data_IF_948735064956
#
_entry.id   IF_948735064956
#
_cell.length_a   1.000
_cell.length_b   1.000
_cell.length_c   1.000
_cell.angle_alpha   90.00
_cell.angle_beta   90.00
_cell.angle_gamma   90.00
#
_symmetry.space_group_name_H-M   'P 1'
#
loop_
_entity.id
_entity.type
_entity.pdbx_description
1 polymer ?
#
# COMPACT_ATOMS: atom_id res chain seq x y z
N UNK A 1 -76.53 -10.61 -7.81
CA UNK A 1 -74.83 -10.57 -8.39
C UNK A 1 -74.23 -9.50 -7.97
N UNK A 2 -73.21 -10.26 -7.08
CA UNK A 2 -71.86 -9.32 -6.83
C UNK A 2 -70.70 -9.41 -7.69
N UNK A 3 -69.92 -8.89 -8.60
CA UNK A 3 -68.91 -9.56 -8.81
C UNK A 3 -67.69 -9.17 -7.58
N UNK A 4 -66.68 -9.77 -6.94
CA UNK A 4 -65.71 -10.03 -6.41
C UNK A 4 -64.28 -9.03 -7.58
N UNK A 5 -63.80 -8.12 -7.36
CA UNK A 5 -62.82 -7.83 -8.08
C UNK A 5 -61.67 -8.10 -7.47
N UNK A 6 -60.87 -8.89 -7.56
CA UNK A 6 -59.69 -9.19 -6.87
C UNK A 6 -58.15 -8.52 -7.01
N UNK A 7 -57.73 -7.80 -6.30
CA UNK A 7 -56.52 -6.93 -6.50
C UNK A 7 -55.48 -7.55 -6.60
N UNK A 8 -54.63 -7.92 -7.75
CA UNK A 8 -53.58 -8.44 -7.35
C UNK A 8 -52.39 -7.63 -7.45
N UNK A 9 -51.95 -7.04 -6.49
CA UNK A 9 -50.82 -6.22 -6.08
C UNK A 9 -49.08 -6.85 -6.58
N UNK A 10 -48.96 -6.22 -7.79
CA UNK A 10 -47.25 -7.07 -8.36
C UNK A 10 -46.34 -5.93 -7.15
N UNK A 11 -45.79 -6.47 -6.50
CA UNK A 11 -44.74 -5.49 -5.70
C UNK A 11 -43.52 -6.44 -6.36
N UNK A 12 -42.79 -5.31 -6.99
CA UNK A 12 -41.52 -5.10 -8.07
C UNK A 12 -40.70 -5.21 -6.46
N UNK A 13 -40.03 -6.24 -6.65
CA UNK A 13 -38.92 -6.46 -5.87
C UNK A 13 -37.62 -5.92 -6.73
N UNK A 14 -37.24 -4.61 -6.53
CA UNK A 14 -36.09 -4.15 -7.23
C UNK A 14 -34.86 -4.34 -6.27
N UNK A 15 -34.26 -5.49 -7.03
CA UNK A 15 -32.81 -5.69 -6.60
C UNK A 15 -32.01 -4.70 -6.71
N UNK A 16 -31.59 -3.78 -5.87
CA UNK A 16 -30.89 -3.00 -5.83
C UNK A 16 -29.19 -3.42 -5.73
N UNK A 17 -28.38 -3.71 -6.97
CA UNK A 17 -28.01 -4.57 -7.12
C UNK A 17 -26.48 -3.43 -6.71
N UNK A 18 -25.91 -3.15 -5.31
CA UNK A 18 -25.10 -2.32 -5.14
C UNK A 18 -23.64 -2.94 -5.53
N UNK A 19 -23.33 -1.89 -6.73
CA UNK A 19 -21.48 -1.70 -7.25
C UNK A 19 -20.87 -1.81 -6.05
N UNK A 20 -20.37 -2.53 -5.31
CA UNK A 20 -18.90 -2.20 -4.52
C UNK A 20 -18.03 -1.62 -5.23
N UNK A 21 -17.90 -0.20 -5.64
CA UNK A 21 -16.94 0.49 -6.15
C UNK A 21 -15.43 0.87 -4.58
N UNK A 22 -14.66 -0.75 -4.70
CA UNK A 22 -13.73 -0.42 -3.86
C UNK A 22 -12.87 0.39 -4.77
N UNK A 23 -12.73 1.44 -4.08
CA UNK A 23 -11.70 2.63 -5.09
C UNK A 23 -10.33 2.12 -4.49
N UNK A 24 -9.71 0.86 -4.95
CA UNK A 24 -8.32 0.98 -4.63
C UNK A 24 -7.97 1.89 -4.89
N UNK A 25 -6.60 1.76 -4.35
CA UNK A 25 -5.57 3.34 -4.71
C UNK A 25 -5.05 2.58 -6.35
N UNK A 26 -5.79 2.78 -7.30
CA UNK A 26 -5.56 1.91 -8.44
C UNK A 26 -3.71 2.28 -8.99
N UNK A 27 -3.36 0.60 -9.03
CA UNK A 27 -2.07 0.30 -9.29
C UNK A 27 -2.20 0.83 -10.57
N UNK A 28 -1.36 1.88 -11.24
CA UNK A 28 -1.21 2.51 -12.38
C UNK A 28 -1.18 0.90 -13.65
N UNK A 29 -0.80 0.27 -13.47
CA UNK A 29 -1.20 -1.15 -14.18
C UNK A 29 -2.42 -1.90 -13.86
N UNK A 30 -3.39 -2.13 -14.64
CA UNK A 30 -4.39 -3.11 -14.93
C UNK A 30 -4.04 -4.54 -14.74
N UNK A 31 -4.59 -5.27 -13.10
CA UNK A 31 -4.88 -6.47 -13.15
C UNK A 31 -5.59 -6.72 -14.39
N UNK A 32 -5.36 -7.93 -15.35
CA UNK A 32 -6.25 -8.78 -16.33
C UNK A 32 -6.67 -9.95 -15.65
N UNK A 33 -7.89 -10.37 -15.96
CA UNK A 33 -8.11 -11.74 -16.04
C UNK A 33 -8.98 -12.32 -16.44
N UNK A 34 -9.41 -13.69 -16.83
CA UNK A 34 -9.87 -14.36 -17.58
C UNK A 34 -11.58 -13.33 -17.50
N UNK A 35 -11.85 -13.02 -16.59
CA UNK A 35 -13.28 -12.11 -16.37
C UNK A 35 -13.17 -10.44 -17.23
N UNK A 36 -12.20 -10.16 -17.10
CA UNK A 36 -11.96 -8.54 -17.27
C UNK A 36 -11.62 -8.25 -18.65
N UNK A 37 -10.39 -8.87 -18.82
CA UNK A 37 -9.51 -8.84 -20.21
C UNK A 37 -10.29 -9.04 -21.62
N UNK A 38 -11.38 -9.20 -22.07
CA UNK A 38 -12.10 -9.04 -23.09
C UNK A 38 -12.72 -7.94 -23.39
N UNK A 39 -12.89 -7.00 -21.81
CA UNK A 39 -14.14 -6.04 -21.49
C UNK A 39 -12.84 -4.81 -21.42
N UNK A 40 -11.54 -4.74 -21.44
CA UNK A 40 -10.61 -3.97 -21.57
C UNK A 40 -9.86 -3.75 -22.58
N UNK A 41 -9.28 -4.93 -22.97
CA UNK A 41 -8.70 -4.99 -24.04
C UNK A 41 -9.24 -5.22 -25.29
N UNK A 42 -8.68 -4.25 -26.41
CA UNK A 42 -9.35 -4.65 -27.87
C UNK A 42 -10.64 -3.73 -27.64
N UNK A 43 -10.60 -2.79 -26.90
CA UNK A 43 -12.07 -1.82 -26.86
C UNK A 43 -11.46 -0.42 -27.43
N UNK A 44 -11.98 0.77 -27.13
CA UNK A 44 -12.01 1.89 -27.45
C UNK A 44 -10.40 1.98 -27.20
N UNK A 45 -9.62 1.91 -26.73
CA UNK A 45 -8.05 2.41 -26.52
C UNK A 45 -6.91 0.99 -26.23
N UNK A 46 -5.97 1.04 -27.37
CA UNK A 46 -4.41 0.55 -27.38
C UNK A 46 -3.83 0.07 -25.75
N UNK A 47 -3.62 -1.25 -25.81
CA UNK A 47 -3.10 -1.75 -24.49
C UNK A 47 -2.00 -2.15 -24.51
N UNK A 48 -0.79 -2.05 -23.55
CA UNK A 48 -0.06 -2.92 -23.66
C UNK A 48 0.13 -3.72 -22.14
N UNK A 49 0.23 -5.30 -22.63
CA UNK A 49 -0.23 -6.23 -21.80
C UNK A 49 1.09 -7.12 -21.45
N UNK A 50 1.64 -7.22 -20.08
CA UNK A 50 2.49 -7.95 -19.69
C UNK A 50 2.08 -9.22 -19.23
N UNK A 51 2.75 -10.67 -19.56
CA UNK A 51 1.79 -11.73 -19.07
C UNK A 51 3.14 -12.27 -18.42
N UNK A 52 3.05 -12.65 -17.34
CA UNK A 52 4.08 -13.25 -16.19
C UNK A 52 3.84 -13.99 -15.51
N UNK A 53 4.83 -14.34 -14.16
CA UNK A 53 4.52 -15.54 -13.54
C UNK A 53 5.23 -15.33 -12.39
N UNK A 54 4.39 -15.16 -11.05
CA UNK A 54 5.25 -14.46 -9.62
C UNK A 54 6.47 -15.10 -9.52
N UNK A 55 6.96 -16.79 -9.62
CA UNK A 55 8.19 -16.86 -9.54
C UNK A 55 9.26 -16.68 -10.45
N UNK A 56 8.84 -15.83 -11.50
CA UNK A 56 9.61 -15.79 -12.74
C UNK A 56 10.65 -14.41 -12.60
N UNK A 57 12.36 -15.02 -12.25
CA UNK A 57 12.97 -14.01 -11.82
C UNK A 57 13.23 -12.71 -12.72
N UNK A 58 13.11 -13.14 -14.09
CA UNK A 58 12.84 -11.67 -15.53
C UNK A 58 11.81 -10.99 -15.19
N UNK A 59 10.94 -11.46 -14.69
CA UNK A 59 9.49 -10.75 -14.45
C UNK A 59 9.55 -9.96 -13.14
N UNK A 60 10.21 -10.10 -11.77
CA UNK A 60 10.60 -9.46 -10.90
C UNK A 60 11.37 -8.22 -11.35
N UNK A 61 12.37 -8.46 -12.34
CA UNK A 61 13.01 -7.47 -12.48
C UNK A 61 12.52 -6.64 -13.83
N UNK A 62 11.23 -6.61 -14.35
CA UNK A 62 10.89 -6.34 -15.52
C UNK A 62 9.66 -5.00 -14.17
N UNK A 63 9.53 -5.71 -13.48
CA UNK A 63 8.17 -4.74 -12.71
C UNK A 63 8.56 -3.75 -12.08
N UNK A 64 9.58 -3.25 -11.72
CA UNK A 64 9.54 -1.35 -11.24
C UNK A 64 9.73 -0.61 -12.56
N UNK A 65 10.10 -1.25 -13.85
CA UNK A 65 10.16 -0.35 -15.07
C UNK A 65 8.42 -0.81 -15.74
N UNK A 66 7.66 -1.65 -15.32
CA UNK A 66 6.42 -1.99 -16.05
C UNK A 66 4.78 -1.02 -15.00
N UNK A 67 5.58 -1.17 -13.97
CA UNK A 67 4.87 0.18 -12.88
C UNK A 67 5.31 1.47 -13.54
N UNK A 68 6.58 1.73 -13.85
CA UNK A 68 6.53 3.33 -14.04
C UNK A 68 6.63 3.46 -15.20
N UNK A 69 6.29 2.39 -16.25
CA UNK A 69 5.60 2.47 -17.63
C UNK A 69 3.72 2.77 -17.14
N UNK A 70 3.04 2.15 -16.27
CA UNK A 70 1.91 2.25 -16.23
C UNK A 70 1.59 4.04 -15.53
N UNK A 71 2.54 4.35 -14.74
CA UNK A 71 2.49 6.00 -14.12
C UNK A 71 2.52 6.56 -15.23
N UNK A 72 3.30 6.50 -16.18
CA UNK A 72 3.45 7.40 -17.18
C UNK A 72 2.20 7.73 -18.25
N UNK A 73 1.43 6.31 -18.51
CA UNK A 73 -0.01 6.45 -19.37
C UNK A 73 -0.86 6.41 -18.27
N UNK A 74 -0.74 6.88 -16.87
CA UNK A 74 -1.82 6.98 -15.94
C UNK A 74 -2.91 7.84 -16.22
N UNK A 75 -2.42 8.80 -16.72
CA UNK A 75 -3.94 10.01 -17.42
C UNK A 75 -4.45 9.74 -18.97
N UNK A 76 -3.42 8.74 -19.65
CA UNK A 76 -3.81 9.03 -20.88
C UNK A 76 -4.88 8.06 -21.09
N UNK A 77 -6.68 8.50 -21.86
CA UNK A 77 -7.39 7.67 -21.55
C UNK A 77 -7.25 6.66 -22.64
N UNK A 78 -6.57 6.85 -23.92
CA UNK A 78 -6.38 6.07 -25.22
C UNK A 78 -5.69 5.41 -25.07
N UNK A 79 -4.66 4.49 -23.62
CA UNK A 79 -3.92 3.69 -23.89
C UNK A 79 -4.09 2.96 -21.91
N UNK A 80 -4.03 1.73 -22.21
CA UNK A 80 -4.16 1.10 -21.09
C UNK A 80 -2.95 -0.05 -21.23
N UNK A 81 -2.43 0.19 -19.75
CA UNK A 81 -1.06 -0.72 -19.22
C UNK A 81 -1.43 -1.76 -18.54
N UNK A 82 -1.33 -3.29 -18.74
CA UNK A 82 -2.20 -4.50 -18.29
C UNK A 82 -1.01 -5.13 -17.42
N UNK A 83 -1.41 -6.36 -17.00
CA UNK A 83 -0.76 -7.81 -16.48
C UNK A 83 -1.39 -8.58 -16.19
N UNK A 84 -1.38 -9.81 -16.71
CA UNK A 84 -1.82 -11.00 -16.56
C UNK A 84 -1.02 -11.81 -15.62
N UNK A 85 -1.52 -12.46 -14.40
CA UNK A 85 -0.74 -13.64 -13.77
C UNK A 85 -0.96 -14.97 -14.95
N UNK A 86 -0.11 -15.83 -15.48
CA UNK A 86 -0.61 -16.78 -15.74
C UNK A 86 -0.52 -18.03 -15.25
N UNK A 87 0.02 -17.91 -13.76
CA UNK A 87 -0.39 -19.14 -12.83
C UNK A 87 -1.78 -19.23 -12.89
N UNK A 88 -1.98 -18.27 -12.24
CA UNK A 88 -4.25 -18.48 -12.64
C UNK A 88 -5.04 -18.09 -13.20
N UNK A 89 -4.51 -17.77 -14.65
CA UNK A 89 -5.04 -17.55 -15.96
C UNK A 89 -4.67 -17.84 -17.19
N UNK A 90 -3.73 -19.20 -17.06
CA UNK A 90 -3.28 -20.27 -17.66
C UNK A 90 -4.14 -20.23 -19.05
N UNK A 91 -5.59 -20.61 -19.10
CA UNK A 91 -6.08 -20.36 -20.68
C UNK A 91 -6.23 -19.18 -21.35
N UNK A 92 -6.14 -18.13 -20.77
CA UNK A 92 -6.30 -16.67 -21.24
C UNK A 92 -4.71 -16.67 -22.02
N UNK A 93 -3.57 -17.15 -20.81
CA UNK A 93 -2.34 -17.25 -21.61
C UNK A 93 -1.85 -18.05 -22.70
N UNK A 94 -2.69 -19.06 -22.53
CA UNK A 94 -2.53 -19.83 -23.65
C UNK A 94 -2.89 -19.75 -25.25
N UNK A 95 -4.32 -19.06 -24.68
CA UNK A 95 -5.35 -18.36 -25.95
C UNK A 95 -4.26 -17.24 -26.85
N UNK A 96 -2.93 -16.69 -26.02
CA UNK A 96 -2.12 -15.35 -26.74
C UNK A 96 -0.79 -15.86 -26.86
N UNK A 97 -0.48 -17.47 -26.89
CA UNK A 97 0.61 -18.05 -27.36
C UNK A 97 1.50 -17.88 -26.33
N UNK A 98 1.48 -17.54 -25.10
CA UNK A 98 2.05 -17.27 -24.07
C UNK A 98 3.17 -18.31 -24.16
N UNK A 99 4.31 -18.52 -24.31
CA UNK A 99 4.95 -19.57 -23.99
C UNK A 99 6.17 -19.80 -22.97
N UNK A 100 6.34 -18.00 -22.52
CA UNK A 100 7.99 -18.20 -21.49
C UNK A 100 7.30 -16.67 -20.69
N UNK A 101 8.30 -16.30 -20.00
CA UNK A 101 7.94 -15.34 -19.04
C UNK A 101 9.29 -13.97 -19.24
N UNK A 102 9.04 -12.97 -18.99
CA UNK A 102 7.60 -12.41 -19.39
C UNK A 102 7.51 -11.75 -20.58
N UNK A 103 6.09 -12.41 -21.16
CA UNK A 103 5.78 -12.05 -22.67
C UNK A 103 5.09 -10.43 -22.79
N UNK A 104 5.52 -9.75 -23.25
CA UNK A 104 4.79 -8.78 -23.38
C UNK A 104 4.33 -8.10 -24.96
N UNK A 105 2.70 -7.89 -25.04
CA UNK A 105 2.08 -8.08 -26.14
C UNK A 105 1.27 -6.45 -26.43
N UNK A 106 1.46 -5.80 -27.32
CA UNK A 106 0.54 -4.96 -27.83
C UNK A 106 -0.73 -5.13 -28.32
N UNK A 107 -1.81 -4.74 -28.06
CA UNK A 107 -3.20 -4.96 -28.67
C UNK A 107 -3.56 -3.45 -29.11
N UNK A 108 -3.44 -3.64 -30.89
CA UNK A 108 -4.30 -2.11 -31.06
C UNK A 108 -5.63 -1.77 -30.63
N UNK A 109 -5.95 -0.66 -30.40
CA UNK A 109 -7.69 -0.47 -30.65
C UNK A 109 -8.27 -1.24 -31.39
N UNK A 110 -9.34 -1.65 -31.20
CA UNK A 110 -10.42 -2.54 -31.61
C UNK A 110 -9.88 -3.86 -32.10
N UNK A 111 -9.07 -4.33 -31.45
CA UNK A 111 -8.30 -5.55 -31.82
C UNK A 111 -8.21 -6.78 -30.44
N UNK A 112 -8.09 -7.74 -30.48
CA UNK A 112 -7.62 -8.53 -29.94
C UNK A 112 -6.57 -9.57 -30.93
N UNK A 113 -6.16 -8.99 -31.90
CA UNK A 113 -4.28 -9.94 -32.47
C UNK A 113 -3.71 -8.70 -31.96
N UNK A 114 -2.75 -9.56 -30.78
CA UNK A 114 -1.65 -8.92 -30.59
C UNK A 114 -0.41 -8.87 -31.15
N UNK A 115 0.56 -7.84 -31.28
CA UNK A 115 2.07 -7.75 -32.03
C UNK A 115 3.17 -7.88 -30.69
N UNK A 116 3.62 -8.82 -31.02
CA UNK A 116 5.06 -9.19 -29.25
C UNK A 116 5.95 -8.29 -29.33
N UNK A 117 6.18 -7.57 -28.04
CA UNK A 117 7.02 -6.58 -27.75
C UNK A 117 8.37 -7.68 -27.94
N UNK A 118 9.62 -7.23 -28.63
CA UNK A 118 11.00 -7.70 -28.14
C UNK A 118 11.76 -6.94 -28.22
N UNK A 119 11.45 -5.54 -27.71
CA UNK A 119 12.74 -4.67 -27.50
C UNK A 119 13.07 -4.40 -25.76
N UNK A 120 13.69 -3.38 -25.51
CA UNK A 120 14.25 -3.11 -24.29
C UNK A 120 13.36 -3.52 -23.51
N UNK A 121 13.71 -3.87 -21.99
CA UNK A 121 12.93 -4.04 -21.14
C UNK A 121 13.10 -3.03 -20.34
N UNK A 122 13.12 -1.80 -20.31
CA UNK A 122 13.45 -0.52 -19.71
C UNK A 122 11.77 0.40 -20.11
N UNK A 123 11.58 1.23 -19.11
CA UNK A 123 10.60 2.06 -19.21
C UNK A 123 10.59 2.56 -20.44
N UNK A 124 12.40 3.35 -20.06
CA UNK A 124 11.89 4.64 -21.46
C UNK A 124 11.82 3.91 -22.80
N UNK A 125 12.01 2.33 -23.09
CA UNK A 125 11.97 2.21 -24.39
C UNK A 125 10.25 1.54 -24.70
N UNK A 126 9.70 1.09 -23.37
CA UNK A 126 8.59 1.05 -23.61
C UNK A 126 7.42 1.72 -23.39
N UNK A 127 7.86 3.29 -23.23
CA UNK A 127 6.87 4.37 -22.91
C UNK A 127 6.93 4.53 -24.97
N UNK A 128 8.19 4.88 -25.67
CA UNK A 128 8.77 5.06 -26.82
C UNK A 128 7.60 4.39 -27.65
N UNK A 129 7.56 2.69 -27.59
CA UNK A 129 6.93 1.61 -27.76
C UNK A 129 5.90 2.40 -27.87
N UNK A 130 5.03 2.30 -26.71
CA UNK A 130 3.25 2.74 -26.42
C UNK A 130 3.16 3.84 -27.24
N UNK A 131 3.77 4.86 -27.58
CA UNK A 131 3.57 5.83 -27.85
C UNK A 131 3.91 5.99 -29.47
N UNK A 132 4.50 5.31 -29.91
CA UNK A 132 4.65 4.78 -31.51
C UNK A 132 2.92 4.04 -32.00
N UNK A 133 3.34 3.21 -31.47
CA UNK A 133 1.70 2.42 -31.30
C UNK A 133 0.50 2.70 -31.63
N UNK A 134 0.64 3.39 -30.12
CA UNK A 134 -1.11 4.07 -29.60
C UNK A 134 -0.71 5.54 -30.14
N UNK A 135 0.04 6.60 -30.99
CA UNK A 135 -0.11 7.30 -31.72
C UNK A 135 -0.53 8.83 -30.12
N UNK A 136 0.62 7.93 -29.34
CA UNK A 136 0.68 9.75 -27.86
C UNK A 136 2.25 9.95 -28.07
N UNK A 137 2.50 10.93 -27.16
CA UNK A 137 3.70 11.58 -27.20
C UNK A 137 3.85 12.14 -25.40
N UNK A 138 3.89 11.07 -24.71
CA UNK A 138 3.72 11.01 -23.44
C UNK A 138 5.20 10.52 -22.74
N UNK A 139 5.82 11.33 -21.89
CA UNK A 139 6.78 11.17 -21.58
C UNK A 139 7.54 10.15 -20.22
N UNK A 140 8.13 9.78 -19.77
CA UNK A 140 8.25 8.80 -18.43
C UNK A 140 7.88 9.62 -17.29
N UNK A 141 7.18 8.67 -16.66
CA UNK A 141 6.88 9.24 -15.15
C UNK A 141 8.57 8.86 -14.40
N UNK A 142 8.38 10.55 -13.87
CA UNK A 142 9.58 10.65 -12.83
C UNK A 142 8.49 9.92 -11.37
N UNK A 143 8.77 9.24 -10.88
CA UNK A 143 7.98 8.94 -9.72
C UNK A 143 9.10 9.23 -8.77
N UNK A 144 8.40 9.71 -8.12
CA UNK A 144 8.77 10.60 -7.06
C UNK A 144 9.29 9.30 -5.96
N UNK A 145 10.59 9.72 -5.46
CA UNK A 145 11.21 8.76 -4.85
C UNK A 145 11.56 9.55 -3.37
N UNK A 146 11.29 8.91 -2.56
CA UNK A 146 10.52 8.94 -0.91
C UNK A 146 11.91 8.53 -0.70
N UNK A 147 12.97 8.18 -1.35
CA UNK A 147 14.57 7.79 -0.80
C UNK A 147 14.89 8.66 -0.50
N UNK A 148 15.50 9.28 0.66
CA UNK A 148 16.38 10.43 1.21
C UNK A 148 18.09 9.95 0.69
N UNK A 149 18.29 10.74 -0.54
CA UNK A 149 19.89 10.71 -0.77
C UNK A 149 20.82 11.21 0.25
N UNK A 150 21.47 10.60 0.69
CA UNK A 150 22.43 10.63 1.55
C UNK A 150 23.81 11.75 1.18
N UNK A 151 24.22 12.22 1.52
CA UNK A 151 25.87 12.83 1.53
C UNK A 151 26.22 12.93 2.77
N UNK A 152 28.00 13.01 2.77
CA UNK A 152 28.76 13.50 3.76
C UNK A 152 28.08 14.87 4.63
N UNK A 153 27.60 15.47 3.78
CA UNK A 153 27.22 17.02 4.07
C UNK A 153 25.71 16.90 5.42
N UNK A 154 24.66 16.10 5.13
CA UNK A 154 23.21 15.70 5.16
C UNK A 154 23.06 14.61 6.00
N UNK A 155 24.18 13.81 6.04
CA UNK A 155 24.06 12.04 6.65
C UNK A 155 23.74 12.51 8.43
N UNK A 156 24.47 13.79 8.85
CA UNK A 156 23.84 13.70 10.63
C UNK A 156 22.93 14.37 10.78
N UNK A 157 22.31 15.29 9.70
CA UNK A 157 21.19 15.94 9.76
C UNK A 157 20.05 15.27 9.38
N UNK A 158 20.06 14.35 9.16
CA UNK A 158 19.22 12.98 8.47
C UNK A 158 19.09 11.63 9.72
N UNK A 159 20.24 11.21 9.57
CA UNK A 159 20.56 9.69 10.51
C UNK A 159 20.53 10.06 11.72
N UNK A 160 21.05 11.07 12.35
CA UNK A 160 21.19 11.14 13.58
C UNK A 160 20.06 12.14 14.51
N UNK A 161 18.99 12.44 13.93
CA UNK A 161 18.07 13.10 13.99
C UNK A 161 16.86 12.03 15.05
N UNK A 162 17.00 12.38 16.47
CA UNK A 162 16.49 11.64 17.31
C UNK A 162 15.25 11.67 17.02
N UNK A 163 14.36 12.39 16.42
CA UNK A 163 12.62 12.06 16.15
C UNK A 163 12.54 11.38 15.55
N UNK A 164 13.52 10.53 14.85
CA UNK A 164 13.51 9.43 13.41
C UNK A 164 14.07 8.51 13.62
N UNK A 165 13.24 7.44 12.90
CA UNK A 165 13.61 6.30 12.81
C UNK A 165 14.20 6.13 11.23
N UNK A 166 15.18 5.61 11.28
CA UNK A 166 15.87 5.70 9.70
C UNK A 166 16.94 4.23 9.38
N UNK A 167 16.00 3.99 8.75
CA UNK A 167 16.91 2.81 7.51
C UNK A 167 17.60 3.54 6.40
N UNK A 168 18.53 2.96 6.37
CA UNK A 168 20.05 3.44 5.72
C UNK A 168 20.21 2.24 4.74
N UNK A 169 20.49 2.48 3.40
CA UNK A 169 21.38 1.17 2.18
C UNK A 169 22.63 2.11 2.61
N UNK A 170 23.46 1.45 2.07
CA UNK A 170 24.62 1.52 1.93
C UNK A 170 24.91 1.05 0.75
N UNK A 171 24.83 1.73 -0.42
CA UNK A 171 25.11 0.94 -1.56
C UNK A 171 26.53 1.49 -2.42
N UNK A 172 26.87 1.09 -3.63
CA UNK A 172 27.48 1.17 -4.73
C UNK A 172 26.89 1.30 -5.91
N UNK A 173 27.53 2.37 -7.09
CA UNK A 173 26.29 2.23 -8.23
C UNK A 173 26.60 1.26 -8.96
N UNK A 174 27.85 0.43 -8.85
CA UNK A 174 28.26 -0.86 -9.92
C UNK A 174 27.80 -2.27 -8.77
N UNK A 175 26.74 -2.31 -8.38
CA UNK A 175 26.74 -2.94 -7.38
C UNK A 175 25.04 -3.81 -8.02
N UNK A 176 25.16 -5.02 -8.68
CA UNK A 176 24.05 -5.47 -8.82
C UNK A 176 23.31 -5.97 -7.85
N UNK A 177 23.63 -6.43 -6.60
CA UNK A 177 22.79 -6.84 -5.37
C UNK A 177 21.60 -5.83 -5.04
N UNK A 178 22.17 -4.64 -5.16
CA UNK A 178 21.41 -2.88 -4.95
C UNK A 178 20.75 -2.81 -5.36
N UNK A 179 21.28 -2.82 -6.77
CA UNK A 179 19.66 -2.86 -7.72
C UNK A 179 18.58 -3.49 -7.52
N UNK A 180 18.62 -4.69 -7.05
CA UNK A 180 17.25 -5.28 -6.71
C UNK A 180 17.00 -5.51 -5.45
N UNK A 181 17.47 -4.15 -4.26
CA UNK A 181 16.72 -4.18 -3.16
C UNK A 181 15.39 -2.49 -3.62
N UNK A 182 14.69 -2.61 -3.07
CA UNK A 182 13.34 -2.27 -3.56
C UNK A 182 13.19 -0.68 -2.17
N UNK A 183 14.39 0.34 -1.92
CA UNK A 183 14.32 1.11 -1.48
C UNK A 183 13.15 2.08 -1.62
N UNK A 184 12.26 2.14 -2.92
CA UNK A 184 11.93 2.99 -3.59
C UNK A 184 10.69 2.27 -2.71
N UNK A 185 9.47 1.48 -3.50
CA UNK A 185 8.78 0.91 -2.83
C UNK A 185 8.75 1.15 -1.32
N UNK A 186 10.09 0.40 0.02
CA UNK A 186 9.88 0.59 0.94
C UNK A 186 9.36 2.16 1.24
N UNK A 187 10.41 3.09 0.83
CA UNK A 187 9.98 4.52 1.24
C UNK A 187 8.28 4.96 0.75
N UNK A 188 7.66 4.65 -0.22
CA UNK A 188 6.39 4.90 -0.64
C UNK A 188 5.52 4.01 0.31
N UNK A 189 5.72 2.91 0.62
CA UNK A 189 4.94 2.64 1.59
C UNK A 189 5.06 2.97 3.12
N UNK A 190 6.26 3.90 3.32
CA UNK A 190 6.30 4.70 4.66
C UNK A 190 5.66 6.27 4.01
N UNK A 191 5.46 6.46 3.17
CA UNK A 191 5.29 8.15 2.79
C UNK A 191 4.86 8.61 3.77
N UNK A 192 4.09 8.60 4.86
CA UNK A 192 2.77 9.27 5.39
C UNK A 192 3.26 9.06 6.67
N UNK A 193 4.23 8.50 7.12
CA UNK A 193 4.93 8.08 8.37
C UNK A 193 5.49 9.49 8.80
N UNK A 194 6.11 10.43 9.15
CA UNK A 194 6.55 11.86 9.41
C UNK A 194 8.18 11.30 9.77
N UNK A 195 7.81 10.42 10.77
CA UNK A 195 8.80 9.67 11.94
C UNK A 195 9.63 9.06 10.96
N UNK A 196 9.24 8.20 9.55
CA UNK A 196 10.00 7.28 9.68
C UNK A 196 10.81 7.10 7.86
N UNK A 197 12.10 7.39 8.08
CA UNK A 197 12.80 7.30 6.90
C UNK A 197 13.72 6.19 6.18
N UNK A 198 13.26 6.41 4.87
CA UNK A 198 14.41 5.50 4.14
C UNK A 198 15.51 6.58 3.16
N UNK A 199 16.21 5.69 3.18
CA UNK A 199 17.40 6.74 2.96
C UNK A 199 18.76 5.74 2.64
N UNK A 200 19.08 6.30 1.11
CA UNK A 200 20.64 5.52 0.29
C UNK A 200 21.91 6.42 0.43
N UNK A 201 23.08 5.79 0.64
CA UNK A 201 24.73 6.95 0.75
C UNK A 201 25.09 5.85 -0.62
N UNK A 202 25.28 6.51 -1.33
CA UNK A 202 26.80 6.23 -2.47
C UNK A 202 27.92 5.90 -1.40
N UNK A 203 27.86 4.56 -1.05
CA UNK A 203 29.54 4.01 0.11
C UNK A 203 30.37 4.26 -0.89
N UNK A 204 30.59 3.71 -2.21
CA UNK A 204 31.78 3.90 -2.99
C UNK A 204 32.39 5.32 -3.15
N UNK A 205 31.59 6.32 -3.54
CA UNK A 205 31.64 7.89 -3.24
C UNK A 205 31.75 8.17 -1.53
N UNK A 206 31.29 8.04 -0.76
CA UNK A 206 31.48 8.38 0.94
C UNK A 206 31.82 7.51 1.37
N UNK A 207 33.17 6.68 1.10
CA UNK A 207 33.90 5.82 1.85
C UNK A 207 34.29 5.89 3.14
N UNK A 208 35.11 7.24 3.07
CA UNK A 208 35.21 7.20 4.56
C UNK A 208 34.71 7.04 5.36
N UNK A 209 33.30 8.23 5.19
CA UNK A 209 32.17 8.03 6.06
C UNK A 209 31.29 6.69 6.84
N UNK A 210 31.38 5.67 5.17
CA UNK A 210 30.96 4.28 5.47
C UNK A 210 31.66 3.51 5.75
N UNK A 211 32.91 3.04 5.84
CA UNK A 211 33.83 2.18 6.36
C UNK A 211 34.40 2.60 7.69
N UNK A 212 34.76 3.86 7.95
CA UNK A 212 35.54 4.33 8.94
C UNK A 212 34.53 4.99 10.39
N UNK A 213 33.45 5.28 9.74
CA UNK A 213 32.26 5.38 10.95
C UNK A 213 31.59 4.40 10.91
N UNK A 214 31.03 3.85 10.55
CA UNK A 214 29.86 2.61 10.16
C UNK A 214 30.14 1.28 9.85
N UNK A 215 31.64 1.27 9.22
CA UNK A 215 32.10 0.03 9.16
C UNK A 215 31.47 -0.65 8.17
N UNK A 216 31.39 -0.28 7.45
CA UNK A 216 30.41 -0.94 5.69
C UNK A 216 31.80 -1.37 5.26
N UNK A 217 31.33 -2.54 5.23
CA UNK A 217 32.57 -3.76 4.37
C UNK A 217 32.16 -4.46 3.15
N UNK A 218 31.10 -3.85 2.96
CA UNK A 218 30.43 -4.67 1.46
C UNK A 218 29.38 -4.05 1.47
N UNK A 219 28.58 -4.30 -0.11
CA UNK A 219 27.66 -4.14 -0.56
C UNK A 219 26.76 -4.94 -0.96
N UNK A 220 24.99 -4.70 -1.30
CA UNK A 220 24.78 -3.77 -0.18
C UNK A 220 25.23 -4.01 1.49
N UNK A 221 25.17 -2.60 2.86
CA UNK A 221 24.83 -2.90 4.12
C UNK A 221 23.49 -1.83 3.87
N UNK A 222 22.95 -2.93 5.08
CA UNK A 222 21.29 -1.83 5.98
C UNK A 222 21.81 -1.85 7.19
N UNK A 223 21.74 -0.62 7.49
CA UNK A 223 21.52 -0.07 9.19
C UNK A 223 20.37 0.67 9.20
N UNK A 224 20.29 0.24 10.69
CA UNK A 224 18.65 0.96 11.08
C UNK A 224 19.47 1.75 12.17
N UNK A 225 18.76 3.61 12.37
CA UNK A 225 19.18 4.18 13.80
C UNK A 225 17.78 4.55 14.26
N UNK A 226 17.37 3.77 14.91
CA UNK A 226 16.06 4.07 16.25
C UNK A 226 16.04 5.48 16.65
N UNK A 227 14.33 6.34 16.89
CA UNK A 227 15.09 6.93 17.90
C UNK A 227 15.43 6.71 19.24
N UNK A 228 16.02 7.97 19.61
CA UNK A 228 16.72 7.99 20.69
C UNK A 228 18.09 7.25 20.57
N UNK A 229 18.33 6.49 19.75
CA UNK A 229 19.46 5.34 19.74
C UNK A 229 20.31 5.46 18.28
N UNK A 230 20.95 6.55 18.29
CA UNK A 230 21.80 6.89 17.34
C UNK A 230 23.02 6.16 16.47
N UNK A 231 23.35 4.63 17.60
CA UNK A 231 24.29 3.97 16.96
C UNK A 231 24.96 3.08 15.58
N UNK A 232 23.50 2.79 15.31
CA UNK A 232 23.00 1.94 14.11
C UNK A 232 22.95 0.69 14.65
N UNK A 233 22.35 -0.03 14.41
CA UNK A 233 22.24 -1.56 14.21
C UNK A 233 21.96 -2.47 13.21
N UNK A 234 22.73 -3.23 12.37
CA UNK A 234 22.73 -3.75 11.15
C UNK A 234 21.51 -4.79 10.67
N UNK A 235 21.37 -4.36 9.81
CA UNK A 235 19.77 -5.41 9.19
C UNK A 235 20.29 -6.10 8.75
N UNK A 236 19.96 -7.40 8.93
CA UNK A 236 20.48 -9.19 8.85
C UNK A 236 19.28 -9.99 8.04
N UNK A 237 18.39 -8.94 7.98
CA UNK A 237 17.04 -9.43 7.69
C UNK A 237 16.61 -9.84 5.85
N UNK A 238 15.56 -10.62 5.56
CA UNK A 238 15.12 -10.46 4.36
C UNK A 238 15.49 -9.34 3.57
N UNK A 239 15.52 -9.29 2.11
CA UNK A 239 15.85 -8.84 1.22
C UNK A 239 14.61 -8.43 0.35
N UNK A 240 13.44 -8.93 0.79
CA UNK A 240 12.55 -8.72 -0.41
C UNK A 240 11.34 -7.43 0.80
N UNK A 241 10.56 -6.85 -0.15
CA UNK A 241 9.54 -5.73 0.47
C UNK A 241 8.76 -6.16 1.58
N UNK A 242 8.41 -7.38 1.16
CA UNK A 242 7.36 -7.78 3.22
C UNK A 242 8.65 -7.94 4.23
N UNK A 243 9.87 -8.70 3.74
CA UNK A 243 10.55 -8.45 5.34
C UNK A 243 10.89 -7.08 5.47
N UNK A 244 11.36 -5.76 4.98
CA UNK A 244 11.20 -4.84 5.07
C UNK A 244 10.23 -4.22 5.90
N UNK A 245 8.85 -4.37 5.59
CA UNK A 245 7.93 -3.91 5.73
C UNK A 245 7.30 -4.80 7.35
N UNK A 246 7.97 -5.91 8.01
CA UNK A 246 7.52 -6.31 9.04
C UNK A 246 8.60 -6.03 9.59
N UNK A 247 9.76 -5.92 9.23
CA UNK A 247 10.80 -5.05 10.27
C UNK A 247 10.63 -3.50 10.81
N UNK A 248 9.84 -2.64 9.76
CA UNK A 248 9.59 -1.48 10.06
C UNK A 248 8.33 -1.26 10.79
N UNK A 249 7.41 -2.05 10.65
CA UNK A 249 6.49 -1.89 11.59
C UNK A 249 6.73 -2.62 13.01
N UNK A 250 7.97 -3.71 13.09
CA UNK A 250 8.14 -4.22 14.18
C UNK A 250 8.70 -3.12 15.27
N UNK A 251 9.62 -2.33 14.16
CA UNK A 251 10.86 -1.56 15.24
C UNK A 251 10.15 0.02 15.68
N UNK A 252 9.37 0.53 14.44
CA UNK A 252 8.78 1.94 14.63
C UNK A 252 7.30 1.34 14.74
N UNK A 253 6.64 0.74 15.14
CA UNK A 253 5.34 0.86 15.81
C UNK A 253 4.52 1.03 15.02
N UNK A 254 4.50 0.67 13.22
CA UNK A 254 3.72 1.34 12.13
C UNK A 254 2.92 -0.01 12.18
N UNK A 255 2.11 0.01 11.40
CA UNK A 255 1.54 -1.22 11.06
C UNK A 255 0.49 -1.06 9.40
N UNK A 256 1.51 -1.02 8.68
CA UNK A 256 1.48 -0.74 6.93
C UNK A 256 1.66 -2.27 6.55
N UNK A 257 0.69 -1.74 5.36
CA UNK A 257 1.07 -3.17 4.19
C UNK A 257 2.52 -2.83 3.42
N UNK A 258 2.54 -3.58 2.34
CA UNK A 258 3.36 -3.37 1.51
C UNK A 258 3.24 -2.29 0.29
N UNK A 259 1.64 -2.14 0.20
CA UNK A 259 1.04 -0.92 -0.28
C UNK A 259 1.08 0.53 0.25
N UNK A 260 1.21 0.23 1.30
CA UNK A 260 1.30 1.45 2.24
C UNK A 260 -0.04 1.57 2.68
N UNK A 261 -0.99 1.13 2.89
CA UNK A 261 -2.19 1.28 3.56
C UNK A 261 -1.79 0.59 4.97
N UNK A 262 -2.93 1.24 5.80
CA UNK A 262 -2.66 0.68 7.44
C UNK A 262 -3.75 -0.61 7.31
N UNK A 263 -3.30 -1.05 7.78
CA UNK A 263 -3.42 -3.35 8.65
C UNK A 263 -4.89 -2.80 9.39
N UNK A 264 -5.32 -3.71 9.61
CA UNK A 264 -6.85 -3.93 10.78
C UNK A 264 -5.87 -3.78 12.48
N UNK A 265 -4.32 -3.86 12.52
CA UNK A 265 -3.63 -3.81 13.77
C UNK A 265 -3.42 -1.94 13.68
N UNK A 266 -3.72 -1.20 13.09
CA UNK A 266 -3.57 -0.15 12.95
C UNK A 266 -3.99 0.72 14.08
N UNK A 267 -4.01 1.42 15.16
CA UNK A 267 -4.66 2.22 16.19
C UNK A 267 -4.56 1.38 17.21
N UNK A 268 -4.31 -0.64 17.16
CA UNK A 268 -4.95 -1.27 18.41
C UNK A 268 -3.67 -1.09 19.43
N UNK A 269 -4.32 -0.77 20.97
CA UNK A 269 -3.43 -0.92 21.85
C UNK A 269 -3.97 -1.91 22.63
N UNK A 270 -3.21 -3.11 22.57
CA UNK A 270 -3.17 -4.24 23.52
C UNK A 270 -3.68 -4.30 24.96
N UNK A 271 -3.23 -3.01 25.85
CA UNK A 271 -3.69 -3.10 26.97
C UNK A 271 -5.81 -2.50 27.04
N UNK A 272 -5.89 -1.48 26.35
CA UNK A 272 -6.71 -1.29 26.10
C UNK A 272 -7.63 -1.96 25.38
N UNK A 273 -7.38 -2.83 24.41
CA UNK A 273 -8.67 -3.93 23.93
C UNK A 273 -8.86 -4.92 24.96
N UNK A 274 -8.10 -5.06 25.49
CA UNK A 274 -8.26 -6.19 26.92
C UNK A 274 -9.52 -5.72 28.00
N UNK A 275 -9.61 -4.21 28.16
CA UNK A 275 -10.33 -3.35 28.54
C UNK A 275 -11.70 -3.33 27.83
N UNK A 276 -11.84 -2.86 26.67
CA UNK A 276 -13.06 -3.00 25.73
C UNK A 276 -13.72 -4.69 26.34
N UNK A 277 -13.12 -5.33 25.83
CA UNK A 277 -13.54 -6.53 25.97
C UNK A 277 -14.66 -7.16 27.38
N UNK A 278 -14.18 -6.35 28.43
CA UNK A 278 -14.50 -6.06 29.85
C UNK A 278 -15.94 -5.42 29.28
N UNK A 279 -15.72 -4.10 28.75
CA UNK A 279 -16.37 -3.21 28.79
C UNK A 279 -17.85 -3.59 28.10
N UNK A 280 -17.87 -4.31 26.83
CA UNK A 280 -18.81 -4.61 26.08
C UNK A 280 -19.74 -5.52 26.33
N UNK A 281 -19.50 -5.97 27.31
CA UNK A 281 -20.43 -7.19 28.29
C UNK A 281 -20.54 -6.53 29.58
N UNK A 282 -20.21 -5.41 30.03
CA UNK A 282 -20.28 -4.98 30.95
C UNK A 282 -21.59 -4.23 31.54
N UNK A 283 -22.39 -4.19 32.36
CA UNK A 283 -23.38 -3.01 33.27
C UNK A 283 -23.20 -1.66 32.87
N UNK A 284 -23.77 -0.43 32.50
CA UNK A 284 -23.52 1.05 32.49
C UNK A 284 -22.73 1.27 34.00
N UNK A 285 -23.10 0.73 35.04
CA UNK A 285 -21.78 1.28 36.23
C UNK A 285 -21.19 0.63 36.53
N UNK A 286 -20.68 -0.81 35.52
CA UNK A 286 -19.21 -1.22 35.38
C UNK A 286 -19.00 -0.52 34.58
N UNK A 287 -19.26 -0.39 33.31
CA UNK A 287 -18.71 0.31 32.27
C UNK A 287 -17.86 1.61 32.57
N UNK A 288 -18.88 2.28 33.75
CA UNK A 288 -17.79 3.06 34.41
C UNK A 288 -16.83 3.85 34.85
N UNK A 289 -16.78 2.17 35.68
CA UNK A 289 -15.56 1.77 36.48
C UNK A 289 -14.45 1.58 35.50
N UNK A 290 -14.54 0.73 34.19
CA UNK A 290 -13.87 0.06 33.15
C UNK A 290 -13.36 1.24 32.73
N UNK A 291 -13.95 2.80 32.08
CA UNK A 291 -13.16 4.04 31.32
C UNK A 291 -12.13 4.74 32.54
N UNK A 292 -12.58 4.18 34.01
CA UNK A 292 -11.43 5.01 35.03
C UNK A 292 -10.78 4.12 34.93
N UNK A 293 -10.44 2.82 34.60
CA UNK A 293 -9.32 2.11 34.41
C UNK A 293 -8.67 2.58 32.83
N UNK A 294 -9.44 2.53 32.39
CA UNK A 294 -8.69 3.12 30.41
C UNK A 294 -8.05 4.49 30.95
N UNK A 295 -8.66 5.17 31.68
CA UNK A 295 -7.83 6.64 32.06
C UNK A 295 -6.30 6.38 32.92
N UNK A 296 -6.25 5.28 33.56
CA UNK A 296 -4.92 5.47 34.18
C UNK A 296 -4.42 4.47 33.04
N UNK A 297 -4.49 3.65 32.18
CA UNK A 297 -3.56 2.92 31.37
C UNK A 297 -3.32 3.86 30.23
N UNK A 298 -4.27 4.66 29.28
CA UNK A 298 -3.62 5.89 29.10
C UNK A 298 -2.67 6.51 29.62
N UNK A 299 -2.77 7.17 30.46
CA UNK A 299 -1.74 8.05 31.36
C UNK A 299 -0.24 7.38 31.47
N UNK A 300 -0.27 5.83 31.20
CA UNK A 300 1.21 5.40 31.11
C UNK A 300 2.09 5.31 29.58
N UNK A 301 0.55 5.46 28.36
CA UNK A 301 1.22 5.44 27.34
C UNK A 301 1.65 6.78 26.78
N UNK A 302 2.75 6.43 25.69
CA UNK A 302 3.86 7.28 25.20
C UNK A 302 3.47 7.30 23.65
N UNK A 303 4.15 8.34 22.99
CA UNK A 303 3.84 8.48 21.55
C UNK A 303 2.39 7.92 20.94
N UNK A 304 2.73 7.41 20.03
CA UNK A 304 1.16 7.29 19.12
C UNK A 304 0.49 6.47 20.27
N UNK A 305 0.40 5.58 21.04
CA UNK A 305 -0.73 4.93 21.60
C UNK A 305 -1.12 5.64 22.58
N UNK A 306 0.04 6.83 22.97
CA UNK A 306 -0.97 7.60 24.19
C UNK A 306 -2.11 8.38 23.22
N UNK A 307 -2.01 9.01 21.91
CA UNK A 307 -3.13 9.39 20.93
C UNK A 307 -4.04 8.35 20.67
N UNK A 308 -3.80 7.50 20.55
CA UNK A 308 -4.54 5.83 20.06
C UNK A 308 -5.49 5.97 21.20
N UNK A 309 -4.98 5.83 22.90
CA UNK A 309 -6.05 5.81 23.99
C UNK A 309 -6.70 6.95 24.14
N UNK A 310 -6.57 7.79 23.69
CA UNK A 310 -7.44 9.08 23.73
C UNK A 310 -8.72 9.21 22.74
N UNK A 311 -7.98 8.01 21.91
CA UNK A 311 -9.49 7.60 21.06
C UNK A 311 -10.25 6.61 21.89
N UNK A 312 -9.87 5.98 22.71
CA UNK A 312 -10.65 4.83 23.00
C UNK A 312 -11.21 5.25 24.14
N UNK A 313 -10.92 6.30 24.81
CA UNK A 313 -11.35 6.88 26.11
C UNK A 313 -12.64 7.72 25.15
N UNK A 314 -12.70 8.21 24.60
CA UNK A 314 -13.63 8.89 23.59
C UNK A 314 -15.06 8.23 22.77
N UNK A 315 -14.55 7.00 22.78
CA UNK A 315 -15.02 6.01 22.09
C UNK A 315 -15.76 5.22 23.15
N UNK A 316 -15.51 4.85 24.42
CA UNK A 316 -16.19 4.66 25.07
C UNK A 316 -16.84 4.99 25.99
N UNK A 317 -16.71 6.52 26.44
CA UNK A 317 -17.24 7.49 26.72
C UNK A 317 -18.42 7.63 25.97
N UNK A 318 -18.34 7.82 24.69
CA UNK A 318 -19.77 7.72 23.81
C UNK A 318 -20.64 6.72 23.66
N UNK A 319 -20.03 5.56 23.93
CA UNK A 319 -21.15 4.24 24.06
C UNK A 319 -21.50 4.42 24.95
N UNK A 320 -21.39 5.14 26.35
CA UNK A 320 -22.39 4.54 27.81
C UNK A 320 -23.34 6.29 27.26
N UNK A 321 -22.94 7.04 26.50
CA UNK A 321 -23.65 8.31 26.86
C UNK A 321 -25.01 8.26 25.84
N UNK A 322 -24.51 7.44 24.00
CA UNK A 322 -25.32 7.19 23.12
C UNK A 322 -25.85 5.67 22.67
N UNK A 323 -25.79 4.90 23.93
CA UNK A 323 -26.00 3.58 23.62
C UNK A 323 -24.91 2.41 22.53
N UNK A 324 -25.25 1.04 22.79
CA UNK A 324 -24.19 0.26 22.55
C UNK A 324 -24.37 -0.14 21.15
N UNK A 325 -25.23 0.63 20.15
CA UNK A 325 -24.94 1.17 18.39
C UNK A 325 -24.06 2.25 18.50
N UNK A 326 -23.70 2.88 18.42
CA UNK A 326 -22.78 4.07 18.94
C UNK A 326 -21.80 3.68 17.78
N UNK A 327 -21.11 2.15 18.34
CA UNK A 327 -19.52 2.35 17.60
C UNK A 327 -20.51 1.90 16.12
N UNK A 328 -21.25 0.63 16.20
CA UNK A 328 -21.54 0.33 14.73
C UNK A 328 -22.05 1.49 13.90
N UNK A 329 -23.11 2.43 14.13
CA UNK A 329 -23.40 3.50 13.64
C UNK A 329 -22.20 4.55 13.34
N UNK A 330 -21.48 4.89 14.14
CA UNK A 330 -20.15 5.69 13.75
C UNK A 330 -19.32 5.02 12.76
N UNK A 331 -19.22 3.36 12.79
CA UNK A 331 -18.19 2.98 11.34
C UNK A 331 -18.62 3.15 10.05
N UNK A 332 -20.37 3.07 9.84
CA UNK A 332 -20.87 2.78 8.81
C UNK A 332 -20.94 4.92 8.58
N UNK A 333 -20.90 5.51 9.40
CA UNK A 333 -20.59 6.95 9.06
C UNK A 333 -19.15 6.78 8.57
N UNK A 334 -18.56 6.62 9.03
CA UNK A 334 -16.72 6.70 8.86
C UNK A 334 -16.77 5.97 7.24
N UNK A 335 -17.13 4.88 7.50
CA UNK A 335 -17.07 4.36 5.83
C UNK A 335 -17.83 5.17 4.33
N UNK A 336 -18.89 5.58 4.86
CA UNK A 336 -19.57 6.62 3.93
C UNK A 336 -18.68 8.24 3.42
N UNK A 337 -17.71 8.29 4.86
CA UNK A 337 -17.16 9.27 4.63
C UNK A 337 -15.77 8.87 3.53
N UNK A 338 -15.48 8.00 3.61
CA UNK A 338 -14.13 7.29 3.19
C UNK A 338 -14.71 6.72 1.44
N UNK A 339 -15.50 6.67 1.34
CA UNK A 339 -16.23 6.61 -0.44
C UNK A 339 -16.17 7.35 -0.72
N UNK A 340 -16.11 9.13 0.26
CA UNK A 340 -16.03 10.28 -0.93
C UNK A 340 -14.56 10.37 -1.27
N UNK A 341 -14.20 11.19 -2.19
CA UNK A 341 -12.55 11.88 -2.39
C UNK A 341 -12.32 12.52 -0.80
N UNK A 342 -11.55 11.70 -0.49
CA UNK A 342 -10.53 12.67 1.21
C UNK A 342 -9.16 12.24 0.73
N UNK A 343 -8.33 13.43 1.47
CA UNK A 343 -6.78 13.28 1.57
C UNK A 343 -6.12 11.60 2.40
N UNK A 344 -4.91 11.22 1.64
CA UNK A 344 -4.49 9.93 2.28
C UNK A 344 -4.19 10.08 3.53
N UNK A 345 -4.02 11.02 4.25
CA UNK A 345 -3.14 11.32 5.83
C UNK A 345 -5.08 11.53 6.28
N UNK A 346 -6.17 11.71 6.13
CA UNK A 346 -7.61 11.53 6.75
C UNK A 346 -7.76 10.01 6.34
N UNK A 347 -7.74 9.41 5.31
CA UNK A 347 -8.27 8.31 5.14
C UNK A 347 -7.55 7.50 6.10
N UNK A 348 -6.83 7.91 6.64
CA UNK A 348 -5.70 6.73 7.74
C UNK A 348 -6.42 6.80 8.96
N UNK A 349 -6.88 8.15 9.39
CA UNK A 349 -7.38 8.73 10.55
C UNK A 349 -8.37 8.00 11.15
N UNK A 350 -9.15 7.79 9.50
CA UNK A 350 -10.99 7.62 9.88
C UNK A 350 -10.38 5.79 9.86
N UNK A 351 -9.03 4.85 9.27
CA UNK A 351 -9.27 3.68 9.37
C UNK A 351 -8.47 3.29 10.80
N UNK A 352 -7.37 3.76 11.63
CA UNK A 352 -7.70 4.10 12.71
C UNK A 352 -8.53 4.14 13.82
N UNK A 353 -9.58 4.96 13.70
CA UNK A 353 -10.66 5.55 14.31
C UNK A 353 -11.29 4.46 13.90
N UNK A 354 -11.96 3.58 13.28
CA UNK A 354 -12.47 2.79 12.50
C UNK A 354 -12.21 0.87 13.41
N UNK A 355 -10.79 0.86 13.28
CA UNK A 355 -10.00 -0.16 13.47
C UNK A 355 -10.61 -0.45 15.38
N UNK A 356 -10.21 1.09 15.97
CA UNK A 356 -10.78 1.12 17.63
C UNK A 356 -12.06 0.56 17.95
N UNK A 357 -12.97 1.79 16.97
CA UNK A 357 -14.99 1.40 17.12
C UNK A 357 -15.04 0.04 17.24
N UNK A 358 -14.31 -0.93 15.88
CA UNK A 358 -14.26 -2.67 15.96
C UNK A 358 -14.51 -3.30 16.90
N UNK A 359 -13.77 -2.83 17.84
CA UNK A 359 -13.17 -3.30 19.17
C UNK A 359 -14.49 -3.51 20.11
N UNK A 360 -15.12 -2.16 19.92
CA UNK A 360 -16.44 -2.13 20.71
C UNK A 360 -17.71 -2.80 20.17
N UNK A 361 -17.39 -2.73 18.77
CA UNK A 361 -18.54 -3.45 17.53
C UNK A 361 -18.75 -5.25 18.30
N UNK A 362 -17.89 -5.73 18.50
CA UNK A 362 -17.80 -6.33 18.70
C UNK A 362 -18.86 -7.93 19.51
#
# INVERSE_FOLDING_TARGET
MERLQIWFSFGTLTIILSLLFVSALADDVIVLTDANFEKEVGQDRGALVEFYAPWCGHCKKLAPEYEKLGSSFKKAKSILIGKVDCDEHKSLCGKYGVSGYPTIQWFPKGSLEPKKYEGPRTAEALVEFVNNEGGTNIKVATIPSXVVVLTSDNFNQVVLDETKDVLVEFYAPWCGHCKNLAPVKVATAYKLEEDVVIANIDADKYKDLAESEYGVSGYPTLKFFPKGNKAGEDYDGGRDLGAFVKFINEKCGTSRDEKGKLTSQAGIVASLDALVKEFVSASNDKRKAIVSQMEEEVEKLKGSSARFGKTYLKIAKSCIDKGSDYAKNEIERLQRMMDKSISPSKADEFIIKKNILSTFAA
#
